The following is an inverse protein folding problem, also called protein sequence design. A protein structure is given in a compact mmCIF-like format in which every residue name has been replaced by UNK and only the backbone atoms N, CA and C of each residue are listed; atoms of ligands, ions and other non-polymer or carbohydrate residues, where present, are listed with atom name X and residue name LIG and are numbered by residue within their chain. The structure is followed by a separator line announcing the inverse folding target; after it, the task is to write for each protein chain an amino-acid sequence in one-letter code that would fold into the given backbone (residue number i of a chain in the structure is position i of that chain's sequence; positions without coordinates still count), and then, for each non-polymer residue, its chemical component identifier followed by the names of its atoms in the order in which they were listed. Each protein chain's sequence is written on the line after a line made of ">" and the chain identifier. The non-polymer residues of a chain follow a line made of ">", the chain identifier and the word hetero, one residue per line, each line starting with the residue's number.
data_IF_579507736062
#
_entry.id   IF_579507736062
#
_cell.length_a   1.000
_cell.length_b   1.000
_cell.length_c   1.000
_cell.angle_alpha   90.00
_cell.angle_beta   90.00
_cell.angle_gamma   90.00
#
_symmetry.space_group_name_H-M   'P 1'
#
loop_
_entity.id
_entity.type
_entity.pdbx_description
1 polymer ?
#
# COMPACT_ATOMS: atom_id res chain seq x y z
N UNK A 1 27.35 57.51 -20.98
CA UNK A 1 26.34 57.42 -22.03
C UNK A 1 25.30 56.55 -21.83
N UNK A 2 24.37 56.57 -21.84
CA UNK A 2 23.19 57.65 -21.40
C UNK A 2 22.04 56.80 -20.84
N UNK A 3 21.42 58.06 -19.92
CA UNK A 3 20.06 57.72 -19.48
C UNK A 3 19.19 57.32 -20.15
N UNK A 4 17.65 56.82 -19.76
CA UNK A 4 16.28 56.58 -20.27
C UNK A 4 15.77 58.04 -21.22
N UNK A 5 14.65 57.49 -21.88
CA UNK A 5 13.59 58.33 -21.64
C UNK A 5 12.36 57.38 -23.15
N UNK A 6 10.77 57.77 -22.20
CA UNK A 6 9.89 57.69 -23.19
C UNK A 6 8.95 56.77 -23.56
N UNK A 7 7.78 56.93 -22.92
CA UNK A 7 6.29 56.24 -23.31
C UNK A 7 5.63 57.00 -24.88
N UNK A 8 4.82 56.01 -24.83
CA UNK A 8 3.70 56.30 -25.52
C UNK A 8 2.98 55.95 -26.81
N UNK A 9 2.61 54.62 -27.03
CA UNK A 9 0.86 54.57 -27.43
C UNK A 9 0.01 53.57 -27.25
N UNK A 10 -0.93 54.32 -26.84
CA UNK A 10 -2.39 53.03 -26.33
C UNK A 10 -2.91 52.95 -27.94
N UNK A 11 -3.01 51.64 -28.22
CA UNK A 11 -4.22 51.03 -28.81
C UNK A 11 -5.13 50.06 -27.83
N UNK A 12 -6.22 50.54 -27.54
CA UNK A 12 -7.38 49.63 -27.37
C UNK A 12 -7.63 47.98 -27.41
N UNK A 13 -7.54 47.47 -26.53
CA UNK A 13 -8.06 46.25 -25.97
C UNK A 13 -9.55 46.55 -26.36
N UNK A 14 -10.32 45.44 -26.63
CA UNK A 14 -11.86 45.41 -26.67
C UNK A 14 -12.21 44.56 -25.13
N UNK A 15 -12.34 45.22 -24.18
CA UNK A 15 -13.22 45.00 -23.25
C UNK A 15 -14.50 43.58 -23.71
N UNK A 16 -14.28 42.51 -23.67
CA UNK A 16 -15.58 41.38 -23.80
C UNK A 16 -15.21 41.07 -22.31
N UNK A 17 -16.32 40.58 -21.61
CA UNK A 17 -17.01 40.21 -20.71
C UNK A 17 -16.99 38.97 -20.96
N UNK A 18 -16.59 37.98 -20.72
CA UNK A 18 -16.51 36.37 -20.71
C UNK A 18 -16.16 35.53 -19.23
N UNK A 19 -17.10 35.15 -19.18
CA UNK A 19 -17.55 34.92 -17.33
C UNK A 19 -16.86 33.68 -17.20
N UNK A 20 -16.27 33.21 -15.91
CA UNK A 20 -15.83 31.95 -15.47
C UNK A 20 -15.29 30.77 -15.95
N UNK A 21 -13.95 30.99 -15.62
CA UNK A 21 -13.14 29.47 -16.19
C UNK A 21 -12.87 28.56 -14.97
N UNK A 22 -12.79 29.44 -13.57
CA UNK A 22 -12.28 28.17 -12.49
C UNK A 22 -13.59 27.37 -12.02
N UNK A 23 -14.75 27.27 -11.88
CA UNK A 23 -15.75 26.20 -11.04
C UNK A 23 -15.39 24.72 -11.89
N UNK A 24 -14.76 23.99 -12.94
CA UNK A 24 -15.13 23.18 -13.43
C UNK A 24 -14.30 22.38 -12.87
N UNK A 25 -12.65 22.07 -12.69
CA UNK A 25 -11.73 21.53 -12.09
C UNK A 25 -11.51 21.22 -10.72
N UNK A 26 -12.11 21.74 -9.99
CA UNK A 26 -12.70 22.17 -8.56
C UNK A 26 -13.92 21.18 -8.41
N UNK A 27 -14.74 20.97 -9.22
CA UNK A 27 -16.33 20.10 -8.89
C UNK A 27 -15.66 18.82 -9.48
N UNK A 28 -14.79 18.72 -10.17
CA UNK A 28 -14.39 17.50 -10.65
C UNK A 28 -13.63 16.49 -9.77
N UNK A 29 -13.00 17.38 -8.78
CA UNK A 29 -12.32 16.58 -7.97
C UNK A 29 -12.97 15.92 -6.60
N UNK A 30 -13.77 17.33 -6.16
CA UNK A 30 -14.40 17.11 -5.29
C UNK A 30 -15.69 16.25 -5.18
N UNK A 31 -16.33 15.48 -6.67
CA UNK A 31 -16.91 14.54 -7.55
C UNK A 31 -16.30 13.67 -6.84
N UNK A 32 -15.02 12.92 -7.50
CA UNK A 32 -14.41 12.07 -7.42
C UNK A 32 -13.71 12.38 -5.41
N UNK A 33 -13.16 12.96 -5.25
CA UNK A 33 -13.33 12.84 -3.83
C UNK A 33 -14.43 12.10 -2.94
N UNK A 34 -16.27 12.60 -3.01
CA UNK A 34 -16.76 12.01 -2.64
C UNK A 34 -17.16 10.33 -3.00
N UNK A 35 -16.72 10.04 -4.16
CA UNK A 35 -17.02 8.66 -4.73
C UNK A 35 -15.92 7.68 -4.11
N UNK A 36 -14.57 8.07 -3.82
CA UNK A 36 -13.91 7.25 -3.35
C UNK A 36 -14.01 7.26 -1.73
N UNK A 37 -14.68 8.56 -1.29
CA UNK A 37 -15.03 8.24 0.56
C UNK A 37 -16.05 7.26 0.66
N UNK A 38 -17.06 7.10 -0.35
CA UNK A 38 -18.00 5.90 -0.78
C UNK A 38 -17.35 4.78 -0.70
N UNK A 39 -16.74 4.82 -1.91
CA UNK A 39 -15.96 3.31 -1.79
C UNK A 39 -15.38 2.72 -1.24
N UNK A 40 -14.85 3.55 -0.12
CA UNK A 40 -14.10 3.24 0.97
C UNK A 40 -14.39 3.28 2.24
N UNK A 41 -15.61 3.94 2.24
CA UNK A 41 -16.39 4.07 4.09
C UNK A 41 -16.70 2.98 4.38
N UNK A 42 -17.16 1.25 3.15
CA UNK A 42 -17.28 0.51 3.87
C UNK A 42 -16.30 -0.75 4.40
N UNK A 43 -14.95 0.08 4.57
CA UNK A 43 -13.98 -0.89 5.21
C UNK A 43 -13.65 -0.42 6.09
N UNK A 44 -13.32 -1.38 7.10
CA UNK A 44 -13.27 -0.78 8.85
C UNK A 44 -11.71 -0.19 8.72
N UNK A 45 -10.54 -0.84 8.17
CA UNK A 45 -9.35 -0.71 8.36
C UNK A 45 -8.40 -0.47 7.31
N UNK A 46 -8.04 0.36 6.83
CA UNK A 46 -6.95 0.69 5.44
C UNK A 46 -5.43 0.40 6.21
N UNK A 47 -4.61 -0.36 5.70
CA UNK A 47 -3.81 -1.00 6.14
C UNK A 47 -2.86 -0.45 4.75
N UNK A 48 -1.73 0.19 4.98
CA UNK A 48 -0.78 1.24 4.13
C UNK A 48 0.55 0.60 4.12
N UNK A 49 0.57 -0.74 3.07
CA UNK A 49 1.75 -1.24 3.69
C UNK A 49 3.14 -0.62 2.42
N UNK A 50 4.20 -0.49 3.32
CA UNK A 50 5.82 0.66 2.68
C UNK A 50 6.73 0.30 3.15
N UNK A 51 7.81 0.47 2.12
CA UNK A 51 9.16 0.09 2.43
C UNK A 51 10.28 1.13 2.35
N UNK A 52 11.25 1.81 2.89
CA UNK A 52 12.53 2.93 2.61
C UNK A 52 13.13 2.25 1.16
N UNK A 53 12.96 0.99 0.86
CA UNK A 53 13.50 0.41 -0.34
C UNK A 53 12.98 -0.62 -1.44
N UNK A 54 13.35 -1.14 -2.44
CA UNK A 54 12.90 -2.29 -2.97
C UNK A 54 13.65 -3.10 -2.09
N UNK A 55 12.77 -4.52 -2.33
CA UNK A 55 14.03 -6.03 -1.96
C UNK A 55 13.86 -6.69 -0.54
N UNK A 56 13.26 -5.57 -0.13
CA UNK A 56 12.78 -6.24 1.33
C UNK A 56 11.36 -7.27 1.53
N UNK A 57 11.05 -7.88 0.68
CA UNK A 57 10.17 -8.29 0.54
C UNK A 57 8.45 -7.35 1.09
N UNK A 58 8.39 -6.58 0.73
CA UNK A 58 7.07 -5.69 1.29
C UNK A 58 6.46 -6.06 0.54
N UNK A 59 5.45 -6.90 -0.44
CA UNK A 59 4.80 -7.10 -1.38
C UNK A 59 4.54 -8.90 -0.62
N UNK A 60 5.24 -9.58 -0.28
CA UNK A 60 4.95 -10.79 0.43
C UNK A 60 4.76 -10.41 1.59
N UNK A 61 5.36 -10.11 2.15
CA UNK A 61 4.13 -9.23 3.90
C UNK A 61 2.96 -8.93 3.47
N UNK A 62 2.77 -8.32 2.73
CA UNK A 62 1.20 -7.71 2.39
C UNK A 62 0.60 -8.72 2.29
N UNK A 63 0.80 -9.67 1.47
CA UNK A 63 0.06 -11.00 1.29
C UNK A 63 -0.17 -11.72 1.83
N UNK A 64 1.10 -12.47 2.68
CA UNK A 64 0.93 -13.33 3.68
C UNK A 64 0.09 -12.67 4.84
N UNK A 65 0.43 -11.41 4.80
CA UNK A 65 -0.56 -10.93 5.97
C UNK A 65 -2.45 -11.10 5.89
N UNK A 66 -2.68 -10.50 5.24
CA UNK A 66 -3.81 -10.59 4.17
C UNK A 66 -4.48 -11.96 4.22
N UNK A 67 -3.44 -12.56 3.64
CA UNK A 67 -4.15 -14.28 3.85
C UNK A 67 -4.22 -14.95 5.09
N UNK A 68 -3.24 -14.42 5.88
CA UNK A 68 -3.53 -14.37 7.21
C UNK A 68 -4.59 -14.38 8.56
N UNK A 69 -5.43 -12.77 7.92
CA UNK A 69 -5.86 -12.27 8.41
C UNK A 69 -7.55 -12.91 7.78
N UNK A 70 -7.69 -13.19 6.34
CA UNK A 70 -8.67 -13.85 5.83
C UNK A 70 -8.77 -15.11 6.32
N UNK A 71 -7.58 -15.65 6.97
CA UNK A 71 -7.47 -16.91 7.67
C UNK A 71 -7.95 -17.27 8.69
N UNK A 72 -8.32 -16.05 9.76
CA UNK A 72 -8.68 -15.60 10.84
C UNK A 72 -10.13 -15.46 10.80
N UNK A 73 -11.10 -15.53 9.10
CA UNK A 73 -12.58 -15.45 8.59
C UNK A 73 -12.69 -13.57 8.57
N UNK A 74 -11.74 -12.96 8.69
CA UNK A 74 -11.87 -11.58 8.21
C UNK A 74 -12.20 -11.40 6.42
N UNK A 75 -12.91 -10.13 6.31
CA UNK A 75 -13.06 -9.97 4.80
C UNK A 75 -11.94 -9.50 4.83
N UNK A 76 -11.19 -9.27 3.24
CA UNK A 76 -9.40 -8.64 3.32
C UNK A 76 -10.05 -8.67 1.44
N UNK A 77 -9.29 -7.45 1.48
CA UNK A 77 -8.67 -6.42 0.15
C UNK A 77 -7.46 -6.73 0.12
N UNK A 78 -6.78 -6.90 -0.98
CA UNK A 78 -5.80 -6.29 -1.65
C UNK A 78 -5.45 -5.29 -2.49
N UNK A 79 -5.07 -4.35 -2.50
CA UNK A 79 -4.72 -2.94 -3.28
C UNK A 79 -3.69 -2.99 -3.90
N UNK A 80 -3.24 -3.32 -4.87
CA UNK A 80 -1.72 -3.58 -5.55
C UNK A 80 -1.81 -2.31 -6.36
N UNK A 81 -1.08 -1.05 -6.08
CA UNK A 81 -0.49 0.37 -6.57
C UNK A 81 0.73 0.40 -7.01
N UNK A 82 1.63 -0.85 -7.24
CA UNK A 82 3.22 -0.90 -7.50
C UNK A 82 2.54 -1.09 -8.97
N UNK A 83 3.13 -0.64 -9.84
CA UNK A 83 3.61 -0.76 -11.24
C UNK A 83 4.84 -1.03 -12.34
N UNK A 84 5.62 -1.25 -11.64
CA UNK A 84 6.59 -1.73 -11.42
C UNK A 84 7.48 -3.25 -11.00
N UNK A 85 6.51 -3.33 -10.20
CA UNK A 85 7.44 -4.87 -9.11
C UNK A 85 6.28 -6.32 -9.52
N UNK A 86 6.84 -7.49 -9.46
CA UNK A 86 5.97 -8.55 -9.50
C UNK A 86 4.75 -8.27 -9.52
N UNK A 87 3.95 -8.66 -9.80
CA UNK A 87 2.38 -8.41 -10.14
C UNK A 87 1.93 -9.48 -8.31
N UNK A 88 1.39 -8.62 -7.41
CA UNK A 88 0.18 -9.50 -6.35
C UNK A 88 -0.26 -10.28 -6.34
N UNK A 89 -0.95 -10.44 -7.91
CA UNK A 89 -1.61 -11.35 -8.32
C UNK A 89 -1.44 -12.54 -8.34
N UNK A 90 0.17 -12.62 -8.70
CA UNK A 90 1.45 -13.80 -9.20
C UNK A 90 1.60 -14.55 -7.77
N UNK A 91 1.23 -13.66 -6.98
CA UNK A 91 1.95 -14.06 -5.48
C UNK A 91 0.54 -15.27 -4.95
N UNK A 92 -0.55 -15.00 -5.40
CA UNK A 92 -1.94 -15.30 -5.39
C UNK A 92 -2.07 -16.69 -6.55
N UNK A 93 -1.15 -16.73 -7.57
CA UNK A 93 -1.89 -18.01 -8.25
C UNK A 93 -2.96 -17.38 -9.32
N UNK A 94 -3.12 -15.88 -9.26
CA UNK A 94 -3.78 -15.23 -10.12
C UNK A 94 -3.83 -14.59 -11.25
N UNK A 95 -4.41 -14.90 -12.27
CA UNK A 95 -4.47 -13.81 -13.86
C UNK A 95 -4.78 -12.72 -13.20
N UNK A 96 -3.91 -11.90 -14.01
CA UNK A 96 -4.02 -10.36 -13.97
C UNK A 96 -5.06 -9.82 -15.03
N UNK A 97 -6.16 -9.95 -14.50
CA UNK A 97 -7.20 -10.03 -15.72
C UNK A 97 -8.52 -9.05 -14.45
N UNK A 98 -8.52 -7.89 -15.41
CA UNK A 98 -9.99 -7.03 -14.54
C UNK A 98 -10.92 -7.33 -15.21
N UNK A 99 -12.02 -8.23 -14.19
CA UNK A 99 -13.61 -7.92 -14.95
C UNK A 99 -14.37 -6.67 -14.41
N UNK A 100 -14.91 -6.52 -15.59
CA UNK A 100 -15.89 -4.86 -14.79
C UNK A 100 -17.40 -5.17 -14.19
N UNK A 101 -17.67 -4.57 -13.70
CA UNK A 101 -19.25 -5.07 -13.23
C UNK A 101 -20.39 -4.64 -14.48
N UNK A 102 -21.89 -5.61 -13.86
CA UNK A 102 -22.75 -5.66 -14.90
C UNK A 102 -22.68 -4.25 -15.58
N UNK A 103 -22.45 -2.89 -14.88
CA UNK A 103 -22.84 -1.55 -15.64
C UNK A 103 -21.78 -1.01 -16.99
N UNK A 104 -20.60 -2.03 -16.59
CA UNK A 104 -18.82 -2.06 -16.78
C UNK A 104 -18.41 -0.69 -16.75
N UNK A 105 -18.95 0.37 -15.54
CA UNK A 105 -18.55 1.41 -15.11
C UNK A 105 -17.42 0.87 -13.62
N UNK A 106 -17.82 -0.69 -12.71
CA UNK A 106 -16.57 -0.38 -11.95
C UNK A 106 -15.95 -1.82 -11.94
N UNK A 107 -14.88 -1.88 -11.69
CA UNK A 107 -13.60 -2.82 -11.47
C UNK A 107 -14.21 -4.30 -10.63
N UNK A 108 -14.24 -5.26 -10.58
CA UNK A 108 -14.47 -6.31 -9.76
C UNK A 108 -12.98 -6.69 -9.23
N UNK A 109 -12.85 -6.44 -8.01
CA UNK A 109 -11.24 -7.47 -7.26
C UNK A 109 -11.61 -9.19 -7.66
N UNK A 110 -10.40 -9.57 -8.25
CA UNK A 110 -9.75 -10.89 -8.36
C UNK A 110 -10.25 -11.88 -7.09
N UNK A 111 -11.41 -12.55 -6.91
CA UNK A 111 -11.26 -13.19 -5.81
C UNK A 111 -10.67 -14.73 -5.49
N UNK A 112 -9.56 -14.59 -4.80
CA UNK A 112 -8.62 -16.18 -4.18
C UNK A 112 -9.33 -16.96 -3.55
N UNK A 113 -10.11 -16.60 -2.50
CA UNK A 113 -11.00 -17.17 -1.63
C UNK A 113 -12.01 -16.30 -1.62
N UNK A 114 -13.13 -17.04 -0.72
CA UNK A 114 -14.62 -16.32 0.42
C UNK A 114 -14.26 -15.24 0.61
N UNK A 115 -13.00 -14.75 1.54
CA UNK A 115 -12.45 -14.06 2.01
C UNK A 115 -11.47 -12.80 1.70
N UNK A 116 -10.76 -13.17 0.84
CA UNK A 116 -9.93 -12.29 0.20
C UNK A 116 -9.86 -12.15 -1.01
N UNK A 117 -9.88 -10.95 -1.66
CA UNK A 117 -10.02 -10.50 -2.76
C UNK A 117 -9.02 -9.43 -3.23
N UNK A 118 -8.68 -10.03 -4.56
CA UNK A 118 -7.18 -8.66 -4.82
C UNK A 118 -7.58 -7.74 -6.05
N UNK A 119 -6.77 -7.10 -6.01
CA UNK A 119 -6.87 -5.63 -7.69
C UNK A 119 -5.40 -5.19 -8.16
N UNK A 120 -4.96 -5.49 -8.70
CA UNK A 120 -3.86 -4.87 -9.06
C UNK A 120 -4.02 -3.74 -10.33
N UNK A 121 -2.68 -2.73 -10.08
CA UNK A 121 -3.02 -1.53 -11.07
C UNK A 121 -2.27 -2.36 -12.65
N UNK A 122 -0.78 -3.25 -11.92
CA UNK A 122 -0.45 -4.04 -13.50
C UNK A 122 -1.57 -4.66 -14.02
N UNK A 123 -2.70 -5.33 -13.56
CA UNK A 123 -3.58 -5.62 -14.19
C UNK A 123 -4.75 -5.15 -15.44
N UNK A 124 -4.42 -3.59 -15.00
CA UNK A 124 -4.89 -2.38 -16.03
C UNK A 124 -4.17 -2.49 -16.78
N UNK A 125 -2.58 -3.02 -17.15
CA UNK A 125 -1.66 -2.95 -18.17
C UNK A 125 -2.68 -3.71 -19.40
N UNK A 126 -2.43 -3.16 -20.85
CA UNK A 126 -2.83 -4.02 -21.56
C UNK A 126 -1.23 -4.23 -22.26
N UNK A 127 -0.51 -4.33 -22.07
CA UNK A 127 0.90 -4.57 -22.38
C UNK A 127 1.83 -4.32 -21.04
N UNK A 128 2.50 -5.51 -20.89
CA UNK A 128 2.82 -6.03 -19.41
C UNK A 128 5.02 -5.48 -19.83
N UNK A 129 5.02 -5.66 -21.05
CA UNK A 129 6.23 -5.64 -22.11
C UNK A 129 6.96 -3.94 -21.84
N UNK A 130 5.60 -2.85 -22.04
CA UNK A 130 5.55 -1.51 -22.06
C UNK A 130 6.17 -1.21 -21.17
N UNK A 131 7.23 0.09 -20.82
CA UNK A 131 7.48 0.79 -19.84
C UNK A 131 6.19 1.74 -19.96
N UNK A 132 5.49 2.04 -18.85
CA UNK A 132 5.24 3.31 -18.62
C UNK A 132 5.42 4.41 -18.30
N UNK A 133 5.55 5.58 -18.98
CA UNK A 133 6.07 6.83 -18.94
C UNK A 133 5.26 7.82 -18.35
N UNK A 134 4.32 7.26 -17.64
CA UNK A 134 3.66 8.54 -17.50
C UNK A 134 4.11 9.62 -16.29
N UNK A 135 3.78 10.90 -16.52
CA UNK A 135 4.09 11.96 -16.12
C UNK A 135 3.62 12.14 -14.54
N UNK A 136 4.24 12.58 -13.64
CA UNK A 136 3.73 12.57 -12.08
C UNK A 136 1.91 12.99 -11.81
N UNK A 137 1.61 13.88 -12.59
CA UNK A 137 -0.26 14.66 -12.65
C UNK A 137 -0.76 13.29 -13.16
N UNK A 138 -0.49 12.36 -14.38
CA UNK A 138 -1.00 11.57 -14.77
C UNK A 138 -1.38 10.26 -13.94
N UNK A 139 0.34 9.94 -13.00
CA UNK A 139 0.21 9.08 -12.60
C UNK A 139 -0.87 8.94 -11.46
N UNK A 140 -0.64 10.28 -10.67
CA UNK A 140 -1.56 10.89 -9.29
C UNK A 140 -3.05 10.08 -9.48
N UNK A 141 -3.54 11.02 -10.88
CA UNK A 141 -4.64 10.47 -11.55
C UNK A 141 -4.72 9.35 -11.40
N UNK A 142 -4.27 8.47 -12.23
CA UNK A 142 -4.43 7.20 -12.20
C UNK A 142 -5.08 6.16 -11.08
N UNK A 143 -4.11 6.72 -10.35
CA UNK A 143 -4.00 5.72 -8.56
C UNK A 143 -5.16 6.46 -8.40
N UNK A 144 -6.00 7.34 -8.14
CA UNK A 144 -7.18 8.35 -7.84
C UNK A 144 -8.65 7.65 -8.24
N UNK A 145 -7.98 7.13 -9.80
CA UNK A 145 -9.68 6.75 -10.35
C UNK A 145 -9.66 5.25 -9.98
N UNK A 146 -8.49 4.83 -9.86
CA UNK A 146 -8.31 3.29 -9.81
C UNK A 146 -8.62 2.82 -8.23
N UNK A 147 -8.60 3.81 -7.17
CA UNK A 147 -8.80 3.54 -5.93
C UNK A 147 -10.55 3.86 -5.80
N UNK A 148 -11.14 4.48 -6.31
CA UNK A 148 -12.40 4.94 -6.85
C UNK A 148 -13.30 4.33 -7.35
N UNK A 149 -12.76 3.24 -8.63
CA UNK A 149 -13.81 2.51 -9.23
C UNK A 149 -13.84 1.04 -9.02
N UNK A 150 -12.92 0.68 -7.89
CA UNK A 150 -13.67 -0.45 -7.40
C UNK A 150 -14.19 -0.84 -6.41
N UNK A 151 -15.05 -1.91 -6.90
CA UNK A 151 -16.30 -2.75 -6.10
C UNK A 151 -15.58 -3.68 -4.95
N UNK A 152 -15.27 -2.50 -3.81
CA UNK A 152 -15.11 -3.49 -2.78
C UNK A 152 -15.73 -4.69 -2.28
N UNK A 153 -17.17 -3.61 -1.91
CA UNK A 153 -18.39 -4.37 -1.12
C UNK A 153 -17.87 -4.23 0.37
N UNK A 154 -18.34 -4.74 1.37
CA UNK A 154 -17.74 -4.74 2.88
C UNK A 154 -16.92 -5.55 3.01
N UNK A 155 -15.74 -5.16 3.39
CA UNK A 155 -14.07 -5.45 3.95
C UNK A 155 -13.90 -5.03 5.68
N UNK A 156 -13.41 -6.08 6.45
CA UNK A 156 -12.42 -5.81 7.83
C UNK A 156 -11.24 -4.94 7.40
N UNK A 157 -10.60 -5.43 6.36
CA UNK A 157 -9.11 -5.03 6.29
C UNK A 157 -9.30 -4.52 4.41
N UNK A 158 -8.64 -3.66 4.25
CA UNK A 158 -8.23 -3.12 2.86
C UNK A 158 -6.47 -3.14 3.23
N UNK A 159 -5.53 -4.18 2.37
CA UNK A 159 -4.24 -3.98 2.94
C UNK A 159 -3.66 -3.28 1.19
N UNK A 160 -2.76 -2.28 1.56
CA UNK A 160 -2.86 -1.30 0.24
C UNK A 160 -0.68 -1.54 -0.27
N UNK A 161 -0.94 -2.22 -1.12
CA UNK A 161 0.62 -2.61 -1.42
C UNK A 161 1.41 -1.32 -2.05
N UNK A 162 1.89 -0.47 -1.57
CA UNK A 162 2.67 0.28 -1.93
C UNK A 162 3.60 0.37 -3.05
N UNK A 163 4.14 0.89 -4.27
CA UNK A 163 5.62 1.19 -4.59
C UNK A 163 6.88 1.12 -3.44
N UNK A 164 7.93 0.39 -3.71
CA UNK A 164 9.22 0.68 -3.05
C UNK A 164 9.46 2.35 -2.95
N UNK A 165 10.15 2.45 -1.86
CA UNK A 165 11.03 4.07 -1.76
C UNK A 165 10.20 4.66 -1.27
N UNK A 166 10.56 6.34 -1.37
CA UNK A 166 9.72 7.64 -1.12
C UNK A 166 9.04 8.44 -1.89
N UNK A 167 8.28 7.71 -2.80
CA UNK A 167 8.25 8.89 -3.86
C UNK A 167 6.74 9.60 -4.09
N UNK A 168 6.36 10.14 -4.68
CA UNK A 168 4.97 10.85 -5.06
C UNK A 168 3.85 9.86 -5.06
N UNK A 169 3.87 8.73 -5.49
CA UNK A 169 2.95 8.07 -5.52
C UNK A 169 2.72 7.33 -3.97
N UNK A 170 3.37 7.55 -2.85
CA UNK A 170 2.84 7.21 -1.78
C UNK A 170 1.95 8.38 -0.91
N UNK A 171 2.34 9.67 -1.81
CA UNK A 171 2.03 10.85 -1.53
C UNK A 171 0.40 10.92 -1.44
N UNK A 172 0.12 10.46 -3.10
CA UNK A 172 -1.13 10.31 -4.00
C UNK A 172 -2.24 9.27 -2.87
N UNK A 173 -1.63 8.18 -2.31
CA UNK A 173 -2.20 7.06 -1.84
C UNK A 173 -2.78 7.87 -0.62
N UNK A 174 -1.51 8.34 0.08
CA UNK A 174 -1.72 8.82 1.63
C UNK A 174 -2.98 9.95 1.86
N UNK A 175 -2.37 11.08 0.57
CA UNK A 175 -3.72 12.08 0.54
C UNK A 175 -4.87 11.66 0.04
N UNK A 176 -5.31 10.37 -0.65
CA UNK A 176 -6.11 9.78 -0.83
C UNK A 176 -6.94 8.85 0.17
N UNK A 177 -6.44 8.34 0.77
CA UNK A 177 -6.65 7.53 2.26
C UNK A 177 -5.94 7.87 3.40
N UNK A 178 -7.00 9.31 4.16
CA UNK A 178 -6.15 9.97 5.14
C UNK A 178 -6.25 8.72 6.42
N UNK A 179 -7.24 8.36 6.63
CA UNK A 179 -7.58 7.55 7.35
C UNK A 179 -6.36 6.21 7.54
N UNK A 180 -5.65 5.76 7.20
CA UNK A 180 -4.72 4.90 6.35
C UNK A 180 -3.86 4.39 7.62
N UNK A 181 -3.95 3.57 7.88
CA UNK A 181 -2.72 3.10 9.06
C UNK A 181 -1.45 2.14 8.29
N UNK A 182 -0.23 3.16 8.51
CA UNK A 182 0.79 2.80 7.89
C UNK A 182 1.42 1.30 8.61
N UNK A 183 2.13 0.49 8.02
CA UNK A 183 2.63 -0.26 8.27
C UNK A 183 4.16 0.18 7.79
N UNK A 184 5.34 -0.39 8.23
CA UNK A 184 6.50 -0.35 7.78
C UNK A 184 7.35 -1.33 7.58
N UNK A 185 7.91 -2.31 6.16
CA UNK A 185 8.52 -3.46 6.41
C UNK A 185 9.96 -2.59 5.88
N UNK A 186 10.89 -3.59 6.97
CA UNK A 186 12.38 -3.85 6.85
C UNK A 186 12.78 -4.65 6.88
N UNK A 187 14.58 -4.87 6.71
CA UNK A 187 14.78 -6.14 7.21
C UNK A 187 16.20 -5.49 8.48
N UNK A 188 16.84 -6.58 8.94
CA UNK A 188 17.98 -6.44 10.14
C UNK A 188 19.11 -5.89 9.78
N UNK A 189 19.51 -5.92 8.21
CA UNK A 189 20.78 -5.44 8.29
C UNK A 189 20.76 -4.00 7.80
N UNK A 190 22.38 -3.46 8.85
CA UNK A 190 22.91 -2.31 9.01
C UNK A 190 22.14 -1.22 8.37
N UNK A 191 22.11 -1.22 6.63
CA UNK A 191 22.12 -0.73 5.43
C UNK A 191 20.70 -0.56 5.73
N UNK A 192 19.62 -1.03 6.24
CA UNK A 192 18.32 -0.49 6.34
C UNK A 192 17.93 0.27 6.86
N UNK A 193 18.59 0.32 7.75
CA UNK A 193 18.18 2.04 9.25
C UNK A 193 18.18 2.82 8.89
N UNK A 194 19.01 3.29 7.40
CA UNK A 194 18.84 4.46 6.95
C UNK A 194 17.89 4.85 5.91
N UNK A 195 17.08 3.43 5.35
CA UNK A 195 16.00 3.29 4.74
C UNK A 195 15.03 3.57 5.50
N UNK A 196 14.63 3.05 6.56
CA UNK A 196 13.79 3.06 7.92
C UNK A 196 13.34 4.52 8.01
N UNK A 197 14.42 5.32 8.29
CA UNK A 197 14.35 6.40 8.29
C UNK A 197 14.32 7.34 7.85
N UNK A 198 14.35 6.93 6.32
CA UNK A 198 13.93 7.90 5.40
C UNK A 198 12.25 7.63 5.86
N UNK A 199 12.06 6.27 5.49
CA UNK A 199 10.30 5.58 5.64
C UNK A 199 9.54 7.04 6.83
N UNK A 200 10.33 6.31 7.71
CA UNK A 200 9.64 7.22 8.67
C UNK A 200 9.29 8.79 8.92
N UNK A 201 10.65 9.24 8.30
CA UNK A 201 10.72 10.68 8.44
C UNK A 201 9.40 11.61 7.12
N UNK A 202 9.61 10.52 5.80
CA UNK A 202 8.41 10.36 5.04
C UNK A 202 7.09 10.83 5.52
N UNK A 203 7.12 9.54 6.39
CA UNK A 203 5.34 9.33 6.85
C UNK A 203 4.93 10.77 7.62
N UNK A 204 5.90 11.18 8.83
CA UNK A 204 6.11 12.10 9.55
C UNK A 204 5.75 13.54 8.68
N UNK A 205 6.82 13.34 7.42
CA UNK A 205 6.04 14.49 6.62
C UNK A 205 4.99 14.46 6.30
N UNK A 206 4.07 13.86 5.67
CA UNK A 206 2.74 12.96 5.54
C UNK A 206 1.86 13.19 6.56
N UNK A 207 1.86 13.33 7.34
CA UNK A 207 1.17 13.71 8.84
C UNK A 207 0.11 11.91 8.79
N UNK A 208 0.87 11.03 8.48
CA UNK A 208 0.50 9.42 8.26
C UNK A 208 0.71 9.20 9.33
N UNK A 209 -0.85 7.87 9.70
CA UNK A 209 -0.93 7.11 10.97
C UNK A 209 -0.45 5.78 10.96
N UNK A 210 1.51 6.53 11.88
CA UNK A 210 1.86 5.45 11.19
C UNK A 210 1.40 3.88 12.52
N UNK A 211 1.19 2.59 12.07
CA UNK A 211 0.32 1.76 13.05
C UNK A 211 1.81 0.74 13.48
N UNK A 212 3.31 0.75 13.05
CA UNK A 212 4.26 0.23 13.44
C UNK A 212 5.18 -0.16 12.29
N UNK A 213 6.45 -1.09 12.75
CA UNK A 213 7.26 -1.80 12.17
C UNK A 213 6.98 -2.84 11.92
N UNK A 214 7.80 -3.84 11.12
CA UNK A 214 7.37 -5.24 10.78
C UNK A 214 9.16 -5.49 10.44
N UNK A 215 10.20 -6.34 10.82
CA UNK A 215 10.94 -6.70 10.49
C UNK A 215 10.90 -8.25 9.74
N UNK A 216 10.76 -8.14 8.29
CA UNK A 216 10.91 -9.13 7.60
C UNK A 216 12.59 -9.82 7.46
N UNK A 217 12.75 -11.27 6.76
CA UNK A 217 13.65 -11.67 7.02
C UNK A 217 14.76 -12.12 8.28
N UNK A 218 14.27 -11.92 9.05
CA UNK A 218 14.45 -11.85 10.65
C UNK A 218 15.45 -13.29 10.64
N UNK A 219 16.45 -13.31 10.71
CA UNK A 219 17.19 -14.24 10.47
C UNK A 219 16.86 -15.70 9.89
N UNK A 220 17.31 -17.04 10.50
CA UNK A 220 16.58 -18.22 9.66
C UNK A 220 16.53 -18.97 10.20
N UNK A 221 15.60 -20.10 10.39
CA UNK A 221 15.62 -20.98 11.39
C UNK A 221 15.88 -22.40 10.29
N UNK A 222 16.97 -23.33 10.75
CA UNK A 222 17.90 -24.22 10.32
C UNK A 222 16.63 -25.44 10.29
N UNK A 223 16.40 -25.82 8.80
CA UNK A 223 15.23 -26.75 8.57
C UNK A 223 15.69 -28.10 9.30
N UNK A 224 16.81 -28.56 9.70
CA UNK A 224 17.30 -30.04 10.16
C UNK A 224 17.30 -29.65 11.45
N UNK A 225 18.11 -28.96 12.39
CA UNK A 225 18.00 -28.74 13.97
C UNK A 225 17.32 -27.40 14.41
N UNK A 226 16.21 -26.84 13.87
CA UNK A 226 15.44 -25.92 14.26
C UNK A 226 15.85 -25.24 14.97
N UNK A 227 17.06 -24.76 15.30
CA UNK A 227 17.69 -23.65 15.90
C UNK A 227 18.04 -22.60 14.80
N UNK A 228 17.90 -21.39 15.43
CA UNK A 228 17.56 -20.10 14.66
C UNK A 228 19.61 -19.79 14.33
N UNK A 229 19.19 -19.28 13.22
CA UNK A 229 20.99 -18.87 12.67
C UNK A 229 20.55 -17.42 12.45
N UNK A 230 21.52 -16.43 12.95
CA UNK A 230 21.65 -15.06 12.65
C UNK A 230 22.15 -14.87 11.61
N UNK A 231 21.57 -14.84 9.96
CA UNK A 231 21.87 -14.84 8.76
C UNK A 231 22.51 -13.00 8.87
N UNK A 232 21.43 -12.19 8.81
CA UNK A 232 21.40 -10.82 8.41
C UNK A 232 21.46 -9.84 9.67
N UNK A 233 21.79 -10.73 11.19
CA UNK A 233 21.83 -9.71 12.38
C UNK A 233 19.64 -10.29 12.49
N UNK A 234 19.35 -9.59 13.53
CA UNK A 234 18.21 -9.78 14.48
C UNK A 234 18.19 -8.64 15.06
N UNK A 235 16.84 -7.61 14.90
CA UNK A 235 16.23 -7.15 15.93
C UNK A 235 16.29 -5.86 15.73
N UNK A 236 17.09 -5.58 14.68
CA UNK A 236 17.41 -4.05 13.56
C UNK A 236 15.81 -2.67 13.91
N UNK A 237 14.94 -3.86 13.24
CA UNK A 237 13.44 -3.26 12.98
C UNK A 237 12.97 -2.80 14.47
N UNK A 238 13.20 -3.70 15.32
CA UNK A 238 12.77 -3.43 17.35
C UNK A 238 13.47 -2.40 17.85
N UNK A 239 14.29 -2.28 17.82
CA UNK A 239 15.64 -1.26 18.01
C UNK A 239 15.65 -0.27 17.78
N UNK A 240 14.71 0.16 16.10
CA UNK A 240 14.46 1.63 15.81
C UNK A 240 13.22 1.78 15.51
N UNK A 241 12.47 0.76 16.19
CA UNK A 241 10.26 1.17 16.38
C UNK A 241 10.89 1.76 17.94
N UNK A 242 11.60 1.36 18.81
CA UNK A 242 12.08 1.97 20.23
C UNK A 242 12.63 3.17 19.77
N UNK A 243 13.65 3.50 18.85
CA UNK A 243 14.13 4.39 18.60
C UNK A 243 13.13 5.70 18.51
N UNK A 244 12.40 5.75 17.47
CA UNK A 244 11.03 6.78 17.16
C UNK A 244 10.04 6.43 17.83
N UNK A 245 9.69 5.37 19.20
CA UNK A 245 9.00 5.31 20.17
C UNK A 245 7.73 5.02 19.13
N UNK A 246 7.76 4.01 17.70
CA UNK A 246 6.61 3.24 17.34
C UNK A 246 6.13 1.99 17.65
N UNK A 247 5.63 1.50 17.35
CA UNK A 247 5.24 -0.64 17.98
C UNK A 247 5.72 -0.91 17.22
N UNK A 248 6.56 -2.40 17.80
CA UNK A 248 7.00 -3.47 16.60
C UNK A 248 5.78 -4.07 16.75
N UNK A 249 5.75 -4.34 15.18
CA UNK A 249 4.31 -5.58 15.11
C UNK A 249 4.86 -7.05 14.86
N UNK A 250 5.95 -7.16 14.88
CA UNK A 250 6.56 -8.38 14.48
C UNK A 250 7.72 -8.21 13.92
N UNK A 251 8.46 -9.71 13.79
CA UNK A 251 9.71 -10.45 12.98
C UNK A 251 9.27 -11.63 12.46
N UNK A 252 9.27 -11.74 11.11
CA UNK A 252 9.28 -12.50 10.05
C UNK A 252 10.70 -13.37 9.38
N UNK A 253 11.11 -14.83 9.70
CA UNK A 253 12.18 -15.35 9.40
C UNK A 253 11.94 -15.35 8.29
N UNK A 254 13.34 -15.70 7.63
CA UNK A 254 13.77 -16.79 6.46
C UNK A 254 13.44 -17.96 6.33
N UNK A 255 12.63 -18.48 5.36
CA UNK A 255 11.96 -19.94 5.71
C UNK A 255 11.84 -20.04 4.37
N UNK A 256 12.89 -21.09 3.61
CA UNK A 256 12.34 -21.85 2.72
C UNK A 256 11.14 -21.82 1.87
N UNK A 257 10.28 -22.22 2.76
CA UNK A 257 8.82 -22.11 2.88
C UNK A 257 7.95 -21.24 2.01
N UNK A 258 8.49 -20.53 2.17
CA UNK A 258 7.87 -18.60 1.33
C UNK A 258 8.51 -18.42 0.16
N UNK A 259 9.57 -18.92 -0.44
CA UNK A 259 10.11 -19.12 -1.71
C UNK A 259 9.29 -20.21 -2.38
N UNK A 260 9.25 -21.36 -1.91
CA UNK A 260 8.42 -22.22 -2.79
C UNK A 260 6.84 -21.94 -2.39
N UNK A 261 6.15 -21.33 -1.61
CA UNK A 261 4.57 -20.55 -1.65
C UNK A 261 4.67 -19.63 -2.71
N UNK A 262 5.38 -18.84 -2.77
CA UNK A 262 5.64 -18.00 -3.67
C UNK A 262 5.76 -18.30 -5.38
N UNK A 263 6.72 -19.39 -5.54
CA UNK A 263 6.95 -20.14 -6.92
C UNK A 263 5.50 -20.53 -7.30
N UNK A 264 5.01 -21.05 -6.20
CA UNK A 264 3.79 -21.88 -6.29
C UNK A 264 2.27 -20.77 -6.53
N UNK A 265 2.28 -19.98 -6.21
CA UNK A 265 1.34 -18.68 -6.38
C UNK A 265 0.33 -18.78 -4.59
N UNK A 266 0.71 -19.41 -3.52
CA UNK A 266 0.02 -19.91 -2.33
C UNK A 266 0.83 -19.46 -1.45
N UNK A 267 0.07 -18.22 -0.62
CA UNK A 267 0.91 -17.75 0.65
C UNK A 267 1.30 -18.77 1.93
N UNK A 268 2.29 -18.72 2.53
CA UNK A 268 2.79 -19.30 3.35
C UNK A 268 1.79 -20.07 4.39
N UNK A 269 0.79 -18.96 4.59
CA UNK A 269 -0.04 -19.55 5.62
C UNK A 269 -1.03 -20.88 5.22
N UNK A 270 -1.39 -20.90 3.79
CA UNK A 270 -2.29 -22.07 3.17
C UNK A 270 -1.52 -22.99 3.19
N UNK A 271 -0.07 -23.29 3.33
CA UNK A 271 0.55 -24.82 2.71
C UNK A 271 -0.04 -25.44 3.85
N UNK A 272 0.30 -26.49 3.65
CA UNK A 272 0.13 -28.06 4.96
C UNK A 272 1.73 -28.08 5.29
N UNK A 273 0.99 -27.76 6.89
CA UNK A 273 2.08 -28.35 8.03
C UNK A 273 2.20 -27.14 8.45
N UNK A 274 3.32 -26.78 9.66
CA UNK A 274 3.49 -25.92 10.59
C UNK A 274 5.03 -25.68 10.12
N UNK A 275 5.15 -24.35 10.23
CA UNK A 275 6.57 -24.00 9.98
C UNK A 275 6.91 -22.10 10.46
N UNK A 276 7.98 -21.79 10.49
CA UNK A 276 8.24 -20.28 11.47
C UNK A 276 7.82 -19.22 10.73
N UNK A 277 7.92 -18.93 9.26
CA UNK A 277 6.88 -18.16 8.73
C UNK A 277 5.78 -18.03 8.75
N UNK A 278 5.19 -19.29 8.45
CA UNK A 278 3.27 -19.37 9.01
C UNK A 278 2.99 -19.13 10.20
N UNK A 279 3.94 -19.44 11.12
CA UNK A 279 3.36 -19.34 12.73
C UNK A 279 3.73 -17.56 12.71
N UNK A 280 4.89 -16.86 12.21
CA UNK A 280 5.14 -15.45 12.39
C UNK A 280 3.92 -14.77 11.56
N UNK A 281 3.44 -15.17 10.70
CA UNK A 281 2.64 -14.37 9.68
C UNK A 281 1.08 -14.23 10.62
N UNK A 282 0.67 -15.57 11.07
CA UNK A 282 -0.38 -15.46 11.58
C UNK A 282 -0.23 -14.72 13.32
N UNK A 283 0.62 -14.76 13.72
CA UNK A 283 0.77 -13.70 14.54
C UNK A 283 1.18 -11.98 14.52
N UNK A 284 1.50 -11.80 13.37
CA UNK A 284 2.01 -10.18 12.61
C UNK A 284 0.20 -10.42 12.36
N UNK A 285 -0.43 -10.98 12.00
CA UNK A 285 -1.98 -10.66 11.90
C UNK A 285 -2.48 -10.41 12.95
N UNK A 286 -2.59 -10.89 13.45
CA UNK A 286 -3.20 -11.45 15.32
C UNK A 286 -2.52 -9.22 15.97
N UNK A 287 -1.45 -9.24 15.62
CA UNK A 287 -0.70 -8.14 15.89
C UNK A 287 -1.67 -6.71 15.15
N UNK A 288 -1.68 -6.77 14.07
CA UNK A 288 -2.38 -6.00 13.22
C UNK A 288 -3.49 -6.03 13.47
N UNK A 289 -4.15 -6.92 13.86
CA UNK A 289 -5.40 -6.97 14.13
C UNK A 289 -5.92 -5.91 15.41
N UNK A 290 -5.85 -6.40 16.09
CA UNK A 290 -5.26 -5.73 17.60
C UNK A 290 -4.87 -4.20 17.63
N UNK A 291 -3.91 -3.98 16.50
CA UNK A 291 -3.40 -2.54 16.62
C UNK A 291 -4.25 -1.93 16.13
N UNK A 292 -5.04 -2.40 14.64
CA UNK A 292 -5.92 -1.49 13.95
C UNK A 292 -7.14 -1.28 14.95
N UNK A 293 -7.43 -1.74 15.58
CA UNK A 293 -8.59 -1.94 16.64
C UNK A 293 -8.69 -1.11 17.93
N UNK A 294 -7.34 -1.04 17.99
CA UNK A 294 -7.02 0.32 19.24
C UNK A 294 -6.33 1.16 18.83
N UNK A 295 -6.22 1.97 17.30
CA UNK A 295 -6.59 3.05 16.96
C UNK A 295 -6.95 3.93 17.61
N UNK A 296 -6.63 5.66 17.63
CA UNK A 296 -8.01 6.34 17.91
C UNK A 296 -8.68 6.72 16.48
N UNK A 297 -8.44 6.37 15.51
CA UNK A 297 -8.92 6.47 13.89
C UNK A 297 -10.19 5.43 13.97
N UNK A 298 -9.79 4.04 14.73
CA UNK A 298 -10.92 3.69 14.86
C UNK A 298 -12.26 3.44 15.94
N UNK A 299 -11.75 4.52 16.49
CA UNK A 299 -12.75 4.92 17.69
C UNK A 299 -13.04 6.26 17.00
N UNK A 300 -12.93 7.10 15.68
CA UNK A 300 -13.47 8.21 15.15
C UNK A 300 -14.37 8.13 14.31
N UNK A 301 -14.06 6.53 13.88
CA UNK A 301 -14.84 6.42 12.97
C UNK A 301 -16.15 6.04 13.43
N UNK A 302 -17.52 6.61 13.64
CA UNK A 302 -18.81 5.80 13.74
C UNK A 302 -19.10 4.38 13.74
N UNK A 303 -19.23 3.63 14.33
CA UNK A 303 -19.93 1.98 14.49
C UNK A 303 -21.06 2.26 13.74
N UNK A 304 -21.10 2.22 12.69
CA UNK A 304 -22.28 1.89 11.92
C UNK A 304 -23.20 0.83 11.71
#
# INVERSE_FOLDING_TARGET
>A
MSSCSSCSSASSCPSSTGKGGDGNCNDLMARQDRIIAATLGHIRHKIFVMSGKGGVGKSSVTVNTAAALARRGFKVGILDVDMHGPSVPNLLGLTSTVEMDAGGELMLPAAYNENLSVISMDSLLQDRDQAILWRGPKKSAAIRQFIADVKWGELDFLLIDSPPGTGDEHMTVLKTIPDALCVVVTTPQEISLADVRKAVNFLQYANANVLGVVENMSGLVCPHCHKEIDLFKKGGGEELAQHYGLRFLGAVPLDPATVVAADRGVPVVYLEGEGPAKSSFLALADAIAAAANNSLEALSTPNS
#
